data_IF_111064253260
#
_entry.id   IF_111064253260
#
_cell.length_a   1.000
_cell.length_b   1.000
_cell.length_c   1.000
_cell.angle_alpha   90.00
_cell.angle_beta   90.00
_cell.angle_gamma   90.00
#
_symmetry.space_group_name_H-M   'P 1'
#
loop_
_entity.id
_entity.type
_entity.pdbx_description
1 polymer ?
#
# COMPACT_ATOMS: atom_id res chain seq x y z
N UNK A 1 -23.98 11.86 -9.98
CA UNK A 1 -22.94 11.29 -9.60
C UNK A 1 -22.20 12.36 -8.67
N UNK A 2 -21.25 13.30 -9.12
CA UNK A 2 -20.51 14.73 -8.53
C UNK A 2 -21.02 14.74 -7.44
N UNK A 3 -22.59 15.51 -7.60
CA UNK A 3 -22.86 16.45 -6.33
C UNK A 3 -23.12 15.47 -5.25
N UNK A 4 -23.98 14.20 -5.11
CA UNK A 4 -23.93 13.06 -4.39
C UNK A 4 -22.47 12.79 -3.46
N UNK A 5 -20.89 12.66 -4.42
CA UNK A 5 -20.17 12.36 -3.98
C UNK A 5 -19.50 13.52 -3.02
N UNK A 6 -20.15 14.98 -3.33
CA UNK A 6 -19.76 16.09 -2.54
C UNK A 6 -20.23 15.77 -1.33
N UNK A 7 -21.45 15.55 -1.48
CA UNK A 7 -22.55 15.89 -0.23
C UNK A 7 -22.19 14.80 0.76
N UNK A 8 -21.58 13.81 0.58
CA UNK A 8 -21.29 12.51 1.10
C UNK A 8 -19.83 12.52 1.74
N UNK A 9 -19.22 13.51 1.29
CA UNK A 9 -17.70 14.13 1.28
C UNK A 9 -16.61 12.84 1.12
N UNK A 10 -16.80 11.99 0.08
CA UNK A 10 -16.34 11.01 -0.21
C UNK A 10 -15.04 11.27 -0.58
N UNK A 11 -13.55 10.80 -0.39
CA UNK A 11 -12.56 10.86 -0.90
C UNK A 11 -12.40 10.05 -2.58
N UNK A 12 -11.70 10.72 -3.41
CA UNK A 12 -11.22 10.56 -4.98
C UNK A 12 -11.29 8.44 -4.88
N UNK A 13 -10.79 8.32 -4.72
CA UNK A 13 -10.56 6.77 -4.52
C UNK A 13 -11.98 6.09 -3.81
N UNK A 14 -13.37 6.33 -3.75
CA UNK A 14 -14.50 5.48 -3.76
C UNK A 14 -15.42 6.17 -5.07
N UNK A 15 -16.04 4.51 -5.11
CA UNK A 15 -16.82 4.32 -6.06
C UNK A 15 -18.48 4.92 -5.24
N UNK A 16 -19.25 5.39 -5.67
CA UNK A 16 -20.39 5.42 -5.47
C UNK A 16 -21.37 4.55 -5.96
N UNK A 17 -22.35 3.77 -5.23
CA UNK A 17 -23.36 2.69 -5.92
C UNK A 17 -24.84 2.66 -5.51
N UNK A 18 -25.86 2.50 -6.37
CA UNK A 18 -27.42 2.93 -6.04
C UNK A 18 -27.50 1.31 -5.56
N UNK A 19 -27.94 1.05 -4.17
CA UNK A 19 -28.73 -0.20 -4.42
C UNK A 19 -30.06 -0.13 -4.75
N UNK A 20 -30.14 -1.36 -5.12
CA UNK A 20 -31.32 -1.67 -6.17
C UNK A 20 -31.96 -2.90 -5.89
N UNK A 21 -33.44 -2.72 -4.71
CA UNK A 21 -33.84 -4.44 -4.54
C UNK A 21 -34.13 -4.78 -5.56
N UNK A 22 -33.16 -6.35 -5.10
CA UNK A 22 -33.99 -7.90 -6.52
C UNK A 22 -33.23 -7.13 -7.72
N UNK A 23 -32.16 -6.11 -7.57
CA UNK A 23 -31.08 -5.88 -8.74
C UNK A 23 -29.91 -6.16 -8.21
N UNK A 24 -28.61 -5.89 -9.23
CA UNK A 24 -27.68 -5.69 -8.95
C UNK A 24 -27.32 -3.74 -8.54
N UNK A 25 -26.17 -4.06 -8.10
CA UNK A 25 -25.96 -2.39 -7.70
C UNK A 25 -25.44 -1.78 -8.73
N UNK A 26 -25.83 -0.59 -9.16
CA UNK A 26 -25.50 0.36 -10.16
C UNK A 26 -24.44 1.35 -9.73
N UNK A 27 -22.98 0.94 -10.35
CA UNK A 27 -21.90 1.73 -10.12
C UNK A 27 -22.61 3.80 -11.24
N UNK A 28 -21.94 4.80 -10.05
CA UNK A 28 -22.94 5.84 -10.54
C UNK A 28 -21.75 6.84 -11.08
N UNK A 29 -21.55 6.95 -12.25
CA UNK A 29 -20.67 7.79 -12.90
C UNK A 29 -20.92 9.04 -12.30
N UNK A 30 -19.55 9.97 -12.06
CA UNK A 30 -20.28 11.57 -11.60
C UNK A 30 -20.68 12.42 -12.67
N UNK A 31 -21.03 11.94 -14.03
CA UNK A 31 -21.35 12.46 -14.90
C UNK A 31 -23.28 11.89 -14.82
N UNK A 32 -23.89 11.53 -13.63
CA UNK A 32 -24.70 10.32 -13.96
C UNK A 32 -25.77 11.07 -12.97
N UNK A 33 -27.17 11.57 -13.68
CA UNK A 33 -28.17 12.08 -13.10
C UNK A 33 -28.71 10.99 -12.58
N UNK A 34 -29.34 11.20 -11.10
CA UNK A 34 -30.13 10.39 -10.50
C UNK A 34 -31.49 11.36 -10.30
N UNK A 35 -32.66 11.05 -9.99
CA UNK A 35 -34.13 11.57 -9.81
C UNK A 35 -33.98 11.34 -8.48
N UNK A 36 -33.89 11.51 -7.13
CA UNK A 36 -34.40 10.93 -5.99
C UNK A 36 -35.62 11.18 -5.64
N UNK A 37 -36.24 11.03 -6.57
CA UNK A 37 -38.02 11.19 -6.42
C UNK A 37 -38.85 9.71 -6.89
N UNK A 38 -37.41 9.06 -7.41
CA UNK A 38 -37.90 7.59 -8.46
C UNK A 38 -38.08 6.94 -7.15
N UNK A 39 -39.02 6.02 -7.31
CA UNK A 39 -39.00 4.58 -5.95
C UNK A 39 -38.47 3.93 -6.02
N UNK A 40 -37.39 3.47 -4.79
CA UNK A 40 -36.30 2.60 -4.61
C UNK A 40 -35.11 2.99 -5.13
N UNK A 41 -34.85 4.57 -5.02
CA UNK A 41 -33.38 5.04 -4.75
C UNK A 41 -33.45 5.35 -3.42
N UNK A 42 -32.90 5.01 -2.64
CA UNK A 42 -33.45 5.28 -1.37
C UNK A 42 -32.05 4.83 -1.03
N UNK A 43 -31.12 4.30 -1.09
CA UNK A 43 -29.69 3.89 -0.56
C UNK A 43 -28.52 4.23 -1.38
N UNK A 44 -27.42 4.50 -0.92
CA UNK A 44 -26.37 4.69 -2.10
C UNK A 44 -25.48 3.81 -0.99
N UNK A 45 -24.32 3.38 -1.40
CA UNK A 45 -23.04 2.73 -0.69
C UNK A 45 -21.49 2.95 -1.05
N UNK A 46 -21.02 3.54 -0.28
CA UNK A 46 -19.54 3.74 -1.17
C UNK A 46 -18.92 2.94 -1.11
N UNK A 47 -18.06 2.65 -1.80
CA UNK A 47 -16.97 1.01 -1.89
C UNK A 47 -15.58 2.05 -2.56
N UNK A 48 -14.62 2.09 -1.65
CA UNK A 48 -13.20 2.09 -2.70
C UNK A 48 -13.53 1.37 -3.67
N UNK A 49 -12.69 1.90 -4.56
CA UNK A 49 -12.26 1.75 -5.99
C UNK A 49 -11.38 0.55 -5.94
N UNK A 50 -12.22 -1.13 -5.64
CA UNK A 50 -11.51 -2.26 -6.24
C UNK A 50 -11.10 -2.64 -7.60
N UNK A 51 -10.07 -1.88 -8.09
CA UNK A 51 -9.12 -2.09 -9.20
C UNK A 51 -9.26 -3.21 -9.38
N UNK A 52 -10.41 -4.42 -9.81
CA UNK A 52 -9.79 -5.59 -10.24
C UNK A 52 -9.62 -6.74 -9.05
N UNK A 53 -10.50 -7.68 -8.72
CA UNK A 53 -10.44 -8.90 -8.24
C UNK A 53 -8.62 -9.20 -8.28
N UNK A 54 -7.73 -9.15 -7.51
CA UNK A 54 -6.43 -9.30 -7.38
C UNK A 54 -5.18 -8.33 -6.72
N UNK A 55 -5.85 -6.91 -6.85
CA UNK A 55 -4.79 -6.25 -6.72
C UNK A 55 -5.18 -4.93 -5.22
N UNK A 56 -6.17 -4.90 -4.65
CA UNK A 56 -6.76 -4.34 -3.79
C UNK A 56 -5.74 -4.27 -2.89
N UNK A 57 -5.12 -3.48 -2.24
CA UNK A 57 -4.42 -3.62 -0.85
C UNK A 57 -5.77 -3.45 0.19
N UNK A 58 -5.83 -4.49 1.26
CA UNK A 58 -6.60 -4.98 2.02
C UNK A 58 -6.93 -3.40 2.90
N UNK A 59 -8.27 -3.51 3.27
CA UNK A 59 -8.80 -1.62 3.95
C UNK A 59 -8.33 -1.48 5.33
N UNK A 60 -7.82 -2.37 5.78
CA UNK A 60 -6.70 -2.74 7.15
C UNK A 60 -5.63 -1.85 7.36
N UNK A 61 -5.00 -2.53 6.13
CA UNK A 61 -3.38 -2.18 5.76
C UNK A 61 -3.44 -0.57 4.86
N UNK A 62 -4.51 -0.66 4.22
CA UNK A 62 -4.84 1.14 3.97
C UNK A 62 -5.09 2.06 5.11
N UNK A 63 -5.80 1.85 6.04
CA UNK A 63 -6.48 2.49 6.86
C UNK A 63 -5.36 2.73 8.12
N UNK A 64 -3.96 1.28 8.48
CA UNK A 64 -2.95 2.02 8.75
C UNK A 64 -2.26 2.58 8.67
N UNK A 65 -1.39 2.71 7.20
CA UNK A 65 -0.95 3.55 6.69
C UNK A 65 -0.96 5.00 6.36
N UNK A 66 -1.99 5.45 5.92
CA UNK A 66 -2.69 6.32 6.30
C UNK A 66 -2.90 7.14 7.67
N UNK A 67 -3.72 6.15 8.37
CA UNK A 67 -3.78 6.55 10.39
C UNK A 67 -2.09 7.08 10.22
N UNK A 68 -0.79 6.19 10.18
CA UNK A 68 0.56 6.35 10.44
C UNK A 68 0.99 7.81 9.54
N UNK A 69 0.19 8.91 9.01
CA UNK A 69 0.92 9.31 7.90
C UNK A 69 1.78 9.13 6.60
N UNK A 70 2.06 7.81 6.26
CA UNK A 70 2.76 7.06 5.54
C UNK A 70 1.88 7.57 4.22
N UNK A 71 2.81 8.22 3.33
CA UNK A 71 2.48 8.43 1.87
C UNK A 71 2.67 7.36 1.22
N UNK A 72 1.72 6.53 0.27
CA UNK A 72 2.33 5.05 -0.18
C UNK A 72 1.28 5.42 -1.70
N UNK A 73 2.17 4.76 -2.68
CA UNK A 73 1.27 4.23 -3.90
C UNK A 73 1.35 2.34 -3.85
N UNK A 74 0.19 1.84 -4.32
CA UNK A 74 -0.07 0.53 -5.24
C UNK A 74 0.48 0.89 -6.38
N UNK A 75 1.05 -0.08 -6.64
CA UNK A 75 1.89 -0.30 -8.48
C UNK A 75 1.54 -2.12 -8.80
N UNK A 76 1.09 -2.44 -9.50
CA UNK A 76 1.10 -3.57 -10.35
C UNK A 76 2.21 -3.83 -11.57
N UNK A 77 3.04 -4.24 -11.26
CA UNK A 77 3.86 -4.51 -12.95
C UNK A 77 4.03 -6.27 -12.98
N UNK A 78 4.16 -6.76 -14.04
CA UNK A 78 4.78 -8.45 -14.30
C UNK A 78 3.98 -9.57 -13.67
N UNK A 79 2.68 -8.99 -13.17
CA UNK A 79 1.91 -9.98 -12.76
C UNK A 79 2.23 -9.87 -10.73
N UNK A 80 3.31 -8.60 -10.39
CA UNK A 80 3.10 -8.44 -9.18
C UNK A 80 2.44 -7.16 -8.24
N UNK A 81 2.48 -7.33 -7.14
CA UNK A 81 1.59 -5.99 -6.90
C UNK A 81 2.77 -5.79 -5.82
N UNK A 82 3.37 -4.03 -5.58
CA UNK A 82 4.24 -3.83 -4.30
C UNK A 82 3.18 -2.22 -4.41
N UNK A 83 3.72 -2.24 -3.07
CA UNK A 83 3.23 -1.01 -2.02
C UNK A 83 4.96 -0.51 -1.92
N UNK A 84 5.04 1.24 -2.56
CA UNK A 84 5.68 1.76 -2.61
C UNK A 84 5.33 2.71 -0.91
N UNK A 85 6.13 2.67 -0.05
CA UNK A 85 6.42 3.93 1.08
C UNK A 85 7.26 4.93 0.82
N UNK A 86 6.45 6.01 0.02
CA UNK A 86 7.66 7.27 -0.28
C UNK A 86 8.44 7.90 1.14
N UNK A 87 9.30 8.61 1.15
CA UNK A 87 10.17 9.43 2.13
C UNK A 87 9.87 8.73 3.57
N UNK A 88 10.20 7.76 3.56
CA UNK A 88 10.11 6.44 4.81
C UNK A 88 11.30 7.42 5.59
N UNK A 89 10.86 8.06 6.73
CA UNK A 89 12.14 8.18 7.85
C UNK A 89 13.09 7.45 8.19
N UNK A 90 14.45 7.77 7.89
CA UNK A 90 16.02 7.17 8.31
C UNK A 90 16.24 7.22 9.60
N UNK A 91 16.68 6.28 10.45
CA UNK A 91 17.36 6.51 11.56
C UNK A 91 18.42 7.33 11.64
N UNK A 92 18.76 8.59 12.60
CA UNK A 92 19.44 9.26 12.57
C UNK A 92 21.01 9.21 12.82
N UNK A 93 21.88 9.93 11.35
CA UNK A 93 22.70 9.10 11.62
C UNK A 93 23.25 8.24 10.96
N UNK A 94 22.44 7.17 10.69
CA UNK A 94 22.66 5.84 10.52
C UNK A 94 23.27 5.08 8.92
N UNK A 95 22.64 6.29 8.22
CA UNK A 95 22.32 6.37 6.89
C UNK A 95 23.67 7.89 6.34
N UNK A 96 24.12 7.39 4.90
CA UNK A 96 23.87 8.54 4.19
C UNK A 96 22.47 9.30 3.70
N UNK A 97 21.92 9.10 3.57
CA UNK A 97 20.57 9.39 3.68
C UNK A 97 19.54 9.95 4.79
N UNK A 98 18.53 11.14 4.77
CA UNK A 98 17.65 10.48 5.73
C UNK A 98 16.37 10.21 5.53
N UNK A 99 15.70 10.19 4.44
CA UNK A 99 14.77 9.43 4.37
C UNK A 99 14.81 8.16 3.00
N UNK A 100 14.13 7.67 2.69
CA UNK A 100 14.44 6.64 1.53
C UNK A 100 12.71 6.03 1.46
N UNK A 101 12.55 5.75 -0.17
CA UNK A 101 11.54 5.12 -0.17
C UNK A 101 11.78 3.38 0.08
N UNK A 102 10.70 2.81 0.27
CA UNK A 102 10.54 1.55 0.58
C UNK A 102 9.51 0.54 -0.12
N UNK A 103 10.10 -0.44 -0.68
CA UNK A 103 9.36 -0.91 -1.67
C UNK A 103 8.70 -2.67 -0.94
N UNK A 104 7.75 -2.49 -0.38
CA UNK A 104 7.05 -4.10 -0.05
C UNK A 104 6.06 -4.70 -1.21
N UNK A 105 6.94 -6.17 -1.88
CA UNK A 105 6.06 -6.62 -2.73
C UNK A 105 5.22 -7.82 -2.10
N UNK A 106 4.17 -7.52 -2.57
CA UNK A 106 2.54 -8.54 -1.66
C UNK A 106 2.87 -10.11 -2.76
N UNK A 107 3.41 -10.85 -1.90
CA UNK A 107 2.96 -12.39 -2.64
C UNK A 107 1.14 -12.52 -3.47
N UNK A 108 0.46 -13.49 -3.56
CA UNK A 108 -0.21 -13.70 -4.29
C UNK A 108 -0.82 -14.61 -3.02
N UNK A 109 -2.28 -14.23 -2.49
CA UNK A 109 -2.40 -15.01 -1.40
C UNK A 109 -2.18 -14.02 -0.34
N UNK A 110 -1.66 -12.55 -0.44
CA UNK A 110 -1.70 -11.44 0.82
C UNK A 110 -3.23 -11.28 1.07
N UNK A 111 -3.35 -11.41 2.47
CA UNK A 111 -2.59 -10.95 3.52
C UNK A 111 -2.29 -12.54 4.13
N UNK A 112 -2.75 -13.46 3.65
CA UNK A 112 -2.74 -15.22 4.13
C UNK A 112 -1.15 -15.22 4.30
N UNK A 113 -0.44 -14.97 3.30
CA UNK A 113 1.04 -15.63 3.13
C UNK A 113 2.00 -13.93 2.75
N UNK A 114 2.42 -14.09 3.80
CA UNK A 114 3.99 -12.93 4.00
C UNK A 114 4.47 -12.51 2.68
N UNK A 115 4.52 -10.94 2.86
CA UNK A 115 5.82 -10.57 2.22
C UNK A 115 7.42 -11.46 2.55
N UNK A 116 7.98 -11.58 1.71
CA UNK A 116 9.25 -12.16 2.33
C UNK A 116 10.13 -11.15 2.59
N UNK A 117 10.43 -9.76 1.93
CA UNK A 117 11.33 -9.10 2.05
C UNK A 117 10.71 -8.19 1.92
N UNK A 118 11.99 -6.77 2.06
CA UNK A 118 11.41 -5.35 1.53
C UNK A 118 13.10 -4.91 0.42
N UNK A 119 12.26 -3.59 0.10
CA UNK A 119 13.79 -3.17 -1.00
C UNK A 119 13.36 -1.73 -0.84
N UNK A 120 14.67 -0.84 -1.09
CA UNK A 120 14.99 0.31 -0.59
C UNK A 120 15.35 1.34 -2.03
N UNK A 121 15.15 2.76 -2.13
CA UNK A 121 15.94 3.92 -2.81
C UNK A 121 15.94 5.12 -2.72
N UNK A 122 16.68 5.78 -2.29
CA UNK A 122 18.03 5.35 -3.17
C UNK A 122 18.86 3.93 -2.23
N UNK A 123 19.98 3.69 -2.92
CA UNK A 123 20.86 2.63 -2.43
C UNK A 123 21.45 3.17 -1.16
N UNK A 124 21.00 2.66 0.06
CA UNK A 124 21.55 2.94 1.57
C UNK A 124 23.33 2.46 1.06
N UNK A 125 23.61 3.14 1.97
CA UNK A 125 24.85 2.51 2.62
C UNK A 125 25.15 3.10 3.94
N UNK A 126 26.29 2.83 4.82
CA UNK A 126 26.14 3.21 6.25
C UNK A 126 27.01 4.75 6.34
N UNK A 127 26.58 5.29 7.09
CA UNK A 127 27.28 6.81 7.12
C UNK A 127 28.85 7.02 7.71
N UNK A 128 28.81 6.29 8.65
CA UNK A 128 30.42 6.47 9.27
C UNK A 128 31.20 5.38 8.37
N UNK A 129 30.75 4.83 7.38
CA UNK A 129 31.53 3.50 7.20
C UNK A 129 31.48 3.62 5.28
N UNK A 130 30.87 4.17 4.79
CA UNK A 130 30.17 4.11 3.44
C UNK A 130 29.80 2.79 2.98
N UNK A 131 30.03 1.32 3.67
CA UNK A 131 29.18 -0.07 3.38
C UNK A 131 27.87 0.09 3.20
N UNK A 132 27.58 -1.13 2.52
CA UNK A 132 26.43 -1.32 2.15
C UNK A 132 26.10 -2.64 3.49
N UNK A 133 25.01 -2.29 4.10
CA UNK A 133 24.64 -3.41 5.17
C UNK A 133 24.69 -4.60 4.74
N UNK A 134 24.70 -5.38 5.36
CA UNK A 134 24.93 -6.68 5.29
C UNK A 134 23.44 -7.47 5.13
N UNK A 135 23.15 -8.08 4.18
CA UNK A 135 22.58 -8.89 2.74
C UNK A 135 21.68 -7.59 2.37
N UNK A 136 22.36 -6.66 1.74
CA UNK A 136 21.90 -5.83 0.95
C UNK A 136 22.52 -5.73 -0.22
N UNK A 137 23.06 -6.50 -0.55
CA UNK A 137 24.26 -5.93 -2.49
C UNK A 137 23.35 -6.24 -3.71
N UNK A 138 21.94 -6.90 -3.49
CA UNK A 138 21.23 -7.16 -4.60
C UNK A 138 20.46 -6.11 -5.08
N UNK A 139 20.30 -6.37 -6.34
CA UNK A 139 19.35 -5.04 -7.32
C UNK A 139 17.90 -5.82 -7.20
N UNK A 140 16.84 -4.79 -7.46
CA UNK A 140 15.71 -5.28 -7.66
C UNK A 140 15.29 -4.09 -8.65
N UNK A 141 14.59 -4.38 -9.76
CA UNK A 141 13.66 -3.83 -11.21
C UNK A 141 12.44 -3.87 -10.73
N UNK A 142 11.83 -2.66 -10.57
CA UNK A 142 10.57 -2.71 -9.92
C UNK A 142 9.39 -0.86 -10.52
N UNK A 143 8.64 -0.83 -10.85
CA UNK A 143 8.01 0.12 -11.30
C UNK A 143 8.80 1.64 -11.80
N UNK A 144 9.87 0.94 -13.28
CA UNK A 144 10.81 1.75 -13.94
C UNK A 144 12.11 2.08 -12.74
N UNK A 145 12.13 1.44 -11.56
CA UNK A 145 13.29 1.93 -10.91
C UNK A 145 14.36 0.94 -10.34
N UNK A 146 15.52 0.89 -9.65
CA UNK A 146 16.20 -0.17 -9.22
C UNK A 146 16.07 0.07 -7.79
N UNK A 147 15.91 -1.02 -6.79
CA UNK A 147 15.97 -0.95 -5.55
C UNK A 147 16.75 -2.10 -5.29
N UNK A 148 17.59 -1.81 -4.23
CA UNK A 148 18.25 -2.30 -2.81
C UNK A 148 17.39 -3.35 -2.10
N UNK A 149 17.67 -4.98 -2.35
CA UNK A 149 16.87 -5.33 -1.81
C UNK A 149 17.68 -5.91 -0.44
N UNK A 150 17.00 -6.07 0.80
CA UNK A 150 17.02 -6.04 2.00
C UNK A 150 16.48 -7.76 2.39
N UNK A 151 17.29 -8.23 2.24
CA UNK A 151 16.86 -9.98 2.72
C UNK A 151 16.46 -10.11 4.23
N UNK A 152 15.58 -9.99 4.68
CA UNK A 152 14.80 -10.12 6.25
C UNK A 152 13.51 -10.96 5.86
N UNK A 153 13.53 -11.68 6.54
CA UNK A 153 12.95 -13.13 6.57
C UNK A 153 12.09 -13.06 7.26
N UNK A 154 10.57 -13.37 7.05
CA UNK A 154 10.13 -13.52 8.07
C UNK A 154 9.06 -15.31 8.62
N UNK A 155 9.76 -15.99 9.14
CA UNK A 155 8.76 -17.29 9.13
C UNK A 155 8.02 -17.31 10.55
N UNK A 156 7.20 -15.98 11.35
CA UNK A 156 6.34 -16.31 12.57
C UNK A 156 5.39 -15.24 11.62
N UNK A 157 5.21 -15.25 10.50
CA UNK A 157 3.55 -14.59 9.89
C UNK A 157 2.45 -15.59 10.49
N UNK A 158 1.39 -14.76 10.86
CA UNK A 158 -0.03 -14.99 11.36
C UNK A 158 -0.91 -14.96 10.46
N UNK A 159 -1.55 -15.76 9.97
CA UNK A 159 -2.74 -15.16 8.74
C UNK A 159 -3.47 -14.35 9.57
N UNK A 160 -4.28 -13.75 9.01
CA UNK A 160 -5.77 -12.99 9.79
C UNK A 160 -5.45 -11.93 10.62
N UNK A 161 -3.97 -11.98 11.14
CA UNK A 161 -3.61 -10.69 12.11
C UNK A 161 -2.44 -10.05 11.69
N UNK A 162 -1.03 -10.92 11.05
CA UNK A 162 -0.06 -9.43 10.26
C UNK A 162 -0.82 -8.96 9.24
N UNK A 163 -0.09 -7.82 8.55
CA UNK A 163 -0.41 -7.02 7.51
C UNK A 163 0.78 -6.47 7.37
N UNK A 164 0.50 -5.49 6.54
CA UNK A 164 1.95 -4.33 6.26
C UNK A 164 1.99 -3.27 7.94
N UNK A 165 1.03 -3.56 9.30
CA UNK A 165 2.02 -3.14 10.28
C UNK A 165 3.16 -3.70 10.44
N UNK A 166 2.73 -5.32 10.57
CA UNK A 166 3.69 -6.23 11.05
C UNK A 166 5.48 -5.84 9.85
N UNK A 167 5.00 -5.64 8.61
CA UNK A 167 6.23 -5.03 7.89
C UNK A 167 6.56 -4.07 7.85
N UNK A 168 5.93 -3.63 8.02
CA UNK A 168 6.97 -1.78 8.45
C UNK A 168 7.47 -1.56 9.99
N UNK A 169 7.09 -2.46 11.19
CA UNK A 169 7.62 -2.31 12.02
C UNK A 169 9.30 -3.66 11.68
N UNK A 170 9.33 -4.39 10.73
CA UNK A 170 10.29 -5.42 10.58
C UNK A 170 11.39 -4.12 9.78
N UNK A 171 10.66 -3.17 8.63
CA UNK A 171 11.68 -2.36 8.04
C UNK A 171 12.03 -1.37 8.81
N UNK A 172 11.07 -0.70 9.66
CA UNK A 172 12.16 -0.05 11.12
C UNK A 172 13.01 -0.41 11.27
N UNK A 173 12.71 -2.10 12.26
CA UNK A 173 13.54 -2.62 13.05
C UNK A 173 15.57 -2.99 11.86
N UNK A 174 14.75 -3.12 10.90
CA UNK A 174 16.20 -3.89 10.16
C UNK A 174 16.53 -2.52 9.71
N UNK A 175 16.03 -1.18 9.44
CA UNK A 175 17.01 -0.25 9.67
C UNK A 175 18.02 0.24 10.44
N UNK A 176 16.61 0.40 11.71
CA UNK A 176 17.87 0.73 13.05
C UNK A 176 18.78 -0.18 13.52
N UNK A 177 18.88 -1.51 13.28
CA UNK A 177 19.70 -2.68 13.60
C UNK A 177 21.10 -2.86 12.20
N UNK A 178 20.78 -2.07 11.15
CA UNK A 178 21.51 -2.24 10.13
C UNK A 178 23.41 -2.15 10.08
N UNK A 179 24.08 -2.92 10.01
CA UNK A 179 25.35 -3.36 10.13
C UNK A 179 26.10 -3.68 9.00
N UNK A 180 27.19 -3.61 9.13
CA UNK A 180 28.15 -3.63 7.99
C UNK A 180 28.40 -5.47 7.76
#
# INVERSE_FOLDING_TARGET
>A
GFVLRKLAKLPPNYNLWQEIPGQHDKKIADTDVINLADAGVERFVSLIDQTTEGDALPSKDQTYLSGHGYEFEVVAEGGSTGIILNAVPLPDGKFAHAVADVLILLPKGYPDCPPDMFYVAPKLTLAGTGQVPKACTVEHRFAGRVWQRWSRHNNAWRPGVDGLQTMVARVQTALAEARA
#
